data_IF_882950114220
#
_entry.id   IF_882950114220
#
_cell.length_a   1.000
_cell.length_b   1.000
_cell.length_c   1.000
_cell.angle_alpha   90.00
_cell.angle_beta   90.00
_cell.angle_gamma   90.00
#
_symmetry.space_group_name_H-M   'P 1'
#
loop_
_entity.id
_entity.type
_entity.pdbx_description
1 polymer ?
#
# COMPACT_ATOMS: atom_id res chain seq x y z
N UNK A 1 78.37 -52.64 -47.32
CA UNK A 1 76.99 -51.71 -47.90
C UNK A 1 76.05 -52.30 -47.87
N UNK A 2 75.93 -53.95 -47.11
CA UNK A 2 74.20 -54.30 -46.53
C UNK A 2 73.47 -53.82 -45.45
N UNK A 3 74.44 -53.56 -44.66
CA UNK A 3 74.15 -52.89 -43.00
C UNK A 3 73.97 -51.44 -43.04
N UNK A 4 74.72 -50.72 -44.02
CA UNK A 4 73.71 -49.15 -44.76
C UNK A 4 72.34 -49.35 -44.95
N UNK A 5 71.99 -50.32 -45.57
CA UNK A 5 70.59 -50.73 -46.44
C UNK A 5 69.75 -50.35 -45.28
N UNK A 6 69.69 -51.76 -44.61
CA UNK A 6 69.34 -52.10 -43.38
C UNK A 6 68.60 -50.93 -42.29
N UNK A 7 70.14 -50.32 -41.70
CA UNK A 7 69.86 -49.45 -41.10
C UNK A 7 69.18 -48.62 -41.58
N UNK A 8 69.07 -47.38 -43.06
CA UNK A 8 68.21 -46.48 -43.87
C UNK A 8 66.57 -47.27 -43.90
N UNK A 9 66.37 -48.78 -44.16
CA UNK A 9 65.09 -49.37 -44.09
C UNK A 9 64.70 -49.03 -42.53
N UNK A 10 65.35 -49.46 -41.99
CA UNK A 10 64.53 -49.62 -40.44
C UNK A 10 64.55 -47.99 -39.66
N UNK A 11 65.70 -47.21 -40.45
CA UNK A 11 65.15 -45.03 -40.05
C UNK A 11 63.84 -45.36 -40.80
N UNK A 12 63.58 -45.28 -42.24
CA UNK A 12 62.73 -44.79 -42.93
C UNK A 12 61.41 -45.53 -42.21
N UNK A 13 61.32 -46.83 -42.04
CA UNK A 13 60.14 -47.64 -41.18
C UNK A 13 59.86 -46.92 -40.05
N UNK A 14 60.68 -46.59 -38.92
CA UNK A 14 60.44 -45.42 -37.68
C UNK A 14 60.20 -44.46 -38.07
N UNK A 15 60.39 -43.37 -39.30
CA UNK A 15 59.86 -41.80 -39.55
C UNK A 15 58.53 -41.95 -40.05
N UNK A 16 58.33 -43.09 -40.45
CA UNK A 16 56.86 -43.07 -41.27
C UNK A 16 55.74 -43.88 -39.69
N UNK A 17 56.21 -44.53 -39.42
CA UNK A 17 55.26 -45.10 -37.88
C UNK A 17 55.05 -43.76 -37.08
N UNK A 18 56.30 -43.22 -36.40
CA UNK A 18 56.43 -41.75 -35.94
C UNK A 18 54.93 -41.03 -36.69
N UNK A 19 55.20 -40.30 -37.61
CA UNK A 19 54.16 -40.35 -38.46
C UNK A 19 52.64 -40.11 -38.38
N UNK A 20 52.42 -41.28 -38.25
CA UNK A 20 51.04 -42.37 -38.21
C UNK A 20 50.51 -42.22 -36.59
N UNK A 21 51.68 -42.41 -35.76
CA UNK A 21 51.08 -42.21 -34.19
C UNK A 21 51.18 -40.85 -33.94
N UNK A 22 51.54 -39.81 -34.57
CA UNK A 22 51.76 -38.15 -34.18
C UNK A 22 49.94 -37.86 -35.01
N UNK A 23 49.63 -38.47 -36.17
CA UNK A 23 48.65 -38.11 -36.96
C UNK A 23 47.12 -38.79 -35.98
N UNK A 24 47.46 -39.87 -35.11
CA UNK A 24 46.66 -40.43 -34.24
C UNK A 24 45.87 -39.67 -32.91
N UNK A 25 47.16 -39.30 -32.42
CA UNK A 25 47.37 -38.33 -30.98
C UNK A 25 46.45 -37.39 -31.68
N UNK A 26 46.80 -36.35 -32.50
CA UNK A 26 46.12 -35.34 -32.71
C UNK A 26 44.96 -35.64 -33.10
N UNK A 27 44.53 -36.52 -33.73
CA UNK A 27 43.31 -37.08 -33.80
C UNK A 27 42.29 -37.30 -32.62
N UNK A 28 42.61 -37.83 -31.60
CA UNK A 28 41.98 -37.77 -30.30
C UNK A 28 42.36 -36.47 -29.89
N UNK A 29 43.42 -35.52 -29.66
CA UNK A 29 42.95 -34.66 -29.08
C UNK A 29 42.18 -33.49 -29.89
N UNK A 30 41.97 -33.76 -30.93
CA UNK A 30 40.68 -33.58 -31.43
C UNK A 30 39.39 -34.02 -31.01
N UNK A 31 38.71 -35.17 -30.56
CA UNK A 31 37.51 -35.17 -29.42
C UNK A 31 37.08 -33.89 -28.35
N UNK A 32 35.90 -33.26 -28.53
CA UNK A 32 35.37 -32.86 -28.05
C UNK A 32 34.92 -33.27 -26.57
N UNK A 33 35.76 -32.81 -25.68
CA UNK A 33 36.36 -33.54 -24.33
C UNK A 33 35.07 -33.31 -23.47
N UNK A 34 33.75 -32.49 -23.86
CA UNK A 34 32.17 -32.01 -23.07
C UNK A 34 31.34 -31.35 -23.67
N UNK A 35 30.55 -32.25 -24.36
CA UNK A 35 29.27 -31.11 -24.85
C UNK A 35 28.30 -31.11 -24.12
N UNK A 36 28.82 -29.61 -23.81
CA UNK A 36 27.82 -28.86 -23.31
C UNK A 36 26.57 -28.52 -23.72
N UNK A 37 25.13 -29.58 -23.35
CA UNK A 37 23.93 -28.66 -23.85
C UNK A 37 23.63 -27.51 -23.82
N UNK A 38 23.76 -26.42 -24.44
CA UNK A 38 23.43 -25.10 -24.16
C UNK A 38 22.01 -24.96 -24.79
N UNK A 39 20.90 -26.21 -23.67
CA UNK A 39 19.32 -25.70 -24.38
C UNK A 39 18.79 -24.29 -23.81
N UNK A 40 18.96 -22.96 -24.83
CA UNK A 40 18.96 -21.80 -24.42
C UNK A 40 16.94 -22.46 -24.69
N UNK A 41 16.26 -22.72 -23.56
CA UNK A 41 14.74 -22.37 -23.65
C UNK A 41 14.25 -21.59 -24.42
N UNK A 42 14.17 -21.51 -25.75
CA UNK A 42 13.80 -20.85 -26.86
C UNK A 42 12.57 -20.21 -26.63
N UNK A 43 11.42 -22.03 -26.25
CA UNK A 43 9.98 -21.15 -25.74
C UNK A 43 9.46 -20.91 -24.90
N UNK A 44 10.57 -21.06 -23.51
CA UNK A 44 10.76 -19.67 -22.17
C UNK A 44 10.82 -18.18 -22.52
N UNK A 45 12.32 -17.82 -23.34
CA UNK A 45 12.23 -16.89 -23.65
C UNK A 45 11.16 -16.08 -24.63
N UNK A 46 10.64 -16.52 -25.28
CA UNK A 46 9.84 -16.32 -26.44
C UNK A 46 7.99 -16.25 -25.76
N UNK A 47 8.11 -17.37 -24.45
CA UNK A 47 6.72 -17.29 -23.60
C UNK A 47 6.85 -15.98 -22.69
N UNK A 48 8.12 -15.80 -21.96
CA UNK A 48 8.23 -14.77 -21.42
C UNK A 48 8.09 -13.11 -22.20
N UNK A 49 8.83 -13.07 -23.51
CA UNK A 49 8.62 -11.88 -24.34
C UNK A 49 7.25 -12.01 -24.63
N UNK A 50 6.22 -12.95 -25.11
CA UNK A 50 4.82 -12.41 -25.65
C UNK A 50 4.23 -12.47 -23.91
N UNK A 51 4.68 -12.39 -23.08
CA UNK A 51 4.40 -12.20 -21.47
C UNK A 51 4.66 -10.67 -21.89
N UNK A 52 5.50 -10.04 -21.71
CA UNK A 52 6.35 -8.09 -21.96
C UNK A 52 5.23 -7.65 -22.37
N UNK A 53 5.21 -8.06 -24.07
CA UNK A 53 4.32 -7.33 -24.75
C UNK A 53 2.82 -7.22 -24.23
N UNK A 54 2.34 -8.01 -23.29
CA UNK A 54 1.09 -7.84 -22.74
C UNK A 54 1.00 -7.25 -21.34
N UNK A 55 2.00 -6.60 -20.65
CA UNK A 55 2.66 -6.18 -19.69
C UNK A 55 2.63 -7.04 -18.41
N UNK A 56 2.92 -8.81 -18.51
CA UNK A 56 2.93 -9.62 -17.50
C UNK A 56 4.04 -9.87 -18.05
N UNK A 57 5.61 -9.26 -16.52
CA UNK A 57 6.98 -9.33 -16.67
C UNK A 57 6.94 -10.84 -15.59
N UNK A 58 7.27 -11.86 -16.77
CA UNK A 58 7.92 -13.13 -15.81
C UNK A 58 8.88 -12.99 -15.25
N UNK A 59 9.27 -13.88 -14.46
CA UNK A 59 10.92 -13.47 -13.97
C UNK A 59 10.91 -15.24 -14.28
N UNK A 60 11.83 -15.77 -15.02
CA UNK A 60 12.21 -17.48 -15.21
C UNK A 60 11.34 -18.18 -16.03
N UNK A 61 11.93 -19.54 -16.00
CA UNK A 61 10.95 -20.19 -16.62
C UNK A 61 9.98 -21.07 -15.65
N UNK A 62 10.32 -21.61 -14.72
CA UNK A 62 9.81 -22.07 -13.47
C UNK A 62 8.48 -21.77 -13.30
N UNK A 63 8.42 -20.09 -12.68
CA UNK A 63 6.60 -19.46 -12.68
C UNK A 63 6.14 -19.61 -14.50
N UNK A 64 6.47 -19.78 -15.04
CA UNK A 64 5.69 -20.15 -16.38
C UNK A 64 5.13 -21.36 -16.79
N UNK A 65 5.62 -22.33 -16.30
CA UNK A 65 5.23 -23.38 -16.38
C UNK A 65 4.19 -24.42 -15.04
N UNK A 66 4.65 -23.41 -14.00
CA UNK A 66 4.16 -23.63 -12.76
C UNK A 66 2.48 -23.04 -12.76
N UNK A 67 2.38 -21.76 -13.16
CA UNK A 67 1.31 -21.35 -13.45
C UNK A 67 0.11 -22.04 -13.94
N UNK A 68 0.73 -22.99 -15.39
CA UNK A 68 -1.12 -24.19 -15.36
C UNK A 68 -1.41 -24.66 -14.58
N UNK A 69 -0.54 -25.01 -13.25
CA UNK A 69 -1.21 -25.50 -12.18
C UNK A 69 -2.11 -24.80 -11.07
N UNK A 70 -1.91 -23.71 -11.23
CA UNK A 70 -2.85 -23.04 -10.30
C UNK A 70 -4.46 -23.42 -10.23
N UNK A 71 -4.27 -23.63 -9.16
CA UNK A 71 -6.37 -23.33 -9.07
C UNK A 71 -6.84 -22.37 -8.48
N UNK A 72 -5.88 -21.84 -7.41
CA UNK A 72 -6.36 -20.92 -6.71
C UNK A 72 -5.67 -19.58 -6.32
N UNK A 73 -6.49 -18.27 -6.91
CA UNK A 73 -5.67 -16.63 -6.52
C UNK A 73 -5.62 -16.05 -5.36
N UNK A 74 -4.95 -15.91 -4.92
CA UNK A 74 -4.88 -15.47 -3.71
C UNK A 74 -4.64 -13.65 -4.13
N UNK A 75 -5.48 -12.88 -3.93
CA UNK A 75 -5.63 -10.99 -3.83
C UNK A 75 -4.89 -10.74 -2.64
N UNK A 76 -4.10 -9.70 -2.38
CA UNK A 76 -3.43 -8.86 -1.62
C UNK A 76 -4.63 -7.10 -1.98
N UNK A 77 -5.31 -6.61 -1.25
CA UNK A 77 -6.04 -5.70 -1.26
C UNK A 77 -4.97 -4.59 -1.82
N UNK A 78 -4.42 -4.18 -1.04
CA UNK A 78 -3.71 -2.56 -0.97
C UNK A 78 -2.84 -2.78 -1.90
N UNK A 79 -3.16 -1.54 -2.73
CA UNK A 79 -1.68 -1.74 -4.34
C UNK A 79 -1.97 -2.91 -5.15
N UNK A 80 -2.90 -3.85 -5.34
CA UNK A 80 -3.09 -4.93 -5.70
C UNK A 80 -4.28 -4.67 -6.43
N UNK A 81 -5.69 -5.14 -5.75
CA UNK A 81 -6.92 -4.31 -6.11
C UNK A 81 -7.59 -3.38 -6.02
N UNK A 82 -6.67 -2.37 -5.11
CA UNK A 82 -6.50 -1.17 -4.86
C UNK A 82 -5.91 -0.45 -5.81
N UNK A 83 -6.20 0.77 -5.91
CA UNK A 83 -5.00 2.14 -6.19
C UNK A 83 -3.78 2.17 -5.33
N UNK A 84 -3.40 1.40 -4.29
CA UNK A 84 -2.73 1.93 -3.44
C UNK A 84 -2.54 3.42 -2.65
N UNK A 85 -2.82 4.02 -3.25
CA UNK A 85 -3.24 5.19 -2.93
C UNK A 85 -4.30 5.83 -1.81
N UNK A 86 -4.48 5.66 -0.73
CA UNK A 86 -5.33 5.84 0.28
C UNK A 86 -5.80 7.57 0.26
N UNK A 87 -6.96 7.91 -0.04
CA UNK A 87 -7.09 9.13 0.57
C UNK A 87 -8.63 9.39 0.94
N UNK A 88 -8.70 10.98 2.25
CA UNK A 88 -9.79 10.97 2.82
C UNK A 88 -10.89 11.15 1.73
N UNK A 89 -11.96 10.35 1.80
CA UNK A 89 -13.43 10.52 1.67
C UNK A 89 -14.45 11.12 2.19
N UNK A 90 -13.95 11.24 3.66
CA UNK A 90 -15.55 12.07 4.46
C UNK A 90 -14.87 12.60 5.90
N UNK A 91 -14.76 13.24 6.78
CA UNK A 91 -14.60 13.81 7.54
C UNK A 91 -16.30 13.88 8.67
N UNK A 92 -16.48 13.42 9.76
CA UNK A 92 -17.66 13.65 10.52
C UNK A 92 -17.32 13.81 11.68
N UNK A 93 -17.83 15.49 11.64
CA UNK A 93 -17.56 15.90 13.08
C UNK A 93 -18.73 15.69 13.78
N UNK A 94 -18.25 15.67 15.47
CA UNK A 94 -19.04 14.84 16.79
C UNK A 94 -19.54 16.19 17.38
N UNK A 95 -18.47 17.44 17.23
CA UNK A 95 -18.43 18.38 18.11
C UNK A 95 -18.97 19.83 17.41
N UNK A 96 -19.26 20.91 18.16
CA UNK A 96 -20.10 21.94 17.67
C UNK A 96 -18.65 22.57 17.47
N UNK A 97 -19.21 23.37 15.76
CA UNK A 97 -18.17 24.16 15.21
C UNK A 97 -17.87 25.83 15.82
N UNK A 98 -18.12 26.05 17.02
CA UNK A 98 -18.39 26.71 17.59
C UNK A 98 -16.85 26.85 18.09
N UNK A 99 -16.54 25.46 18.80
CA UNK A 99 -15.91 25.15 19.88
C UNK A 99 -14.14 24.70 19.41
N UNK A 100 -14.99 23.98 17.94
CA UNK A 100 -13.92 23.21 16.77
C UNK A 100 -14.19 22.98 15.94
N UNK A 101 -14.01 24.34 14.91
CA UNK A 101 -13.96 24.78 13.84
C UNK A 101 -12.93 23.35 12.78
N UNK A 102 -13.87 23.55 10.95
CA UNK A 102 -13.33 22.30 10.64
C UNK A 102 -11.65 22.58 10.36
N UNK A 103 -11.03 23.79 10.13
CA UNK A 103 -9.57 24.34 9.74
C UNK A 103 -9.18 23.95 11.16
N UNK A 104 -9.39 23.92 12.26
CA UNK A 104 -8.85 23.20 13.34
C UNK A 104 -8.73 22.71 13.19
N UNK A 105 -9.52 21.53 13.55
CA UNK A 105 -9.72 20.16 13.86
C UNK A 105 -8.78 19.31 12.48
N UNK A 106 -8.95 19.65 10.82
CA UNK A 106 -7.93 19.33 10.37
C UNK A 106 -6.10 19.46 10.12
N UNK A 107 -6.16 20.57 11.17
CA UNK A 107 -4.79 20.87 11.26
C UNK A 107 -3.98 20.36 12.55
N UNK A 108 -5.29 20.09 13.12
CA UNK A 108 -4.99 19.11 14.43
C UNK A 108 -3.99 17.52 14.16
N UNK A 109 -5.65 16.92 13.15
CA UNK A 109 -5.20 15.85 12.87
C UNK A 109 -3.85 15.72 11.94
N UNK A 110 -3.65 16.44 10.94
CA UNK A 110 -2.73 17.04 10.16
C UNK A 110 -1.47 16.60 10.94
N UNK A 111 -1.49 17.85 11.61
CA UNK A 111 -0.07 17.92 12.56
C UNK A 111 0.24 16.59 13.28
N UNK A 112 -0.71 15.94 14.09
CA UNK A 112 -0.75 14.71 14.32
C UNK A 112 0.66 13.85 13.62
N UNK A 113 -0.54 13.37 12.48
CA UNK A 113 -0.43 12.27 11.89
C UNK A 113 0.81 13.25 10.87
N UNK A 114 1.72 14.16 10.42
CA UNK A 114 3.03 14.20 10.32
C UNK A 114 3.98 13.36 10.17
N UNK A 115 4.17 13.49 11.61
CA UNK A 115 5.76 11.93 11.83
C UNK A 115 4.75 11.05 11.87
N UNK A 116 3.56 10.06 10.99
CA UNK A 116 3.35 8.87 11.05
C UNK A 116 3.64 8.62 9.24
N UNK A 117 4.54 7.51 9.46
CA UNK A 117 4.95 6.84 8.28
C UNK A 117 3.40 5.54 7.55
N UNK A 118 2.62 5.86 8.21
CA UNK A 118 1.60 5.16 7.98
C UNK A 118 0.97 5.99 6.46
N UNK A 119 0.47 4.96 5.70
CA UNK A 119 -0.15 5.42 4.43
C UNK A 119 -1.46 6.09 4.84
N UNK A 120 -2.12 6.11 5.69
CA UNK A 120 -2.98 6.57 6.13
C UNK A 120 -3.21 7.66 6.69
N UNK A 121 -2.05 8.10 7.62
CA UNK A 121 -1.05 9.48 8.00
C UNK A 121 -1.06 10.32 6.88
N UNK A 122 -0.51 9.42 5.90
CA UNK A 122 -0.02 10.29 4.38
C UNK A 122 -1.30 11.14 3.95
N UNK A 123 -2.00 10.25 3.90
CA UNK A 123 -3.45 10.44 2.87
C UNK A 123 -4.00 11.69 4.61
N UNK A 124 -3.88 11.99 5.40
CA UNK A 124 -4.72 13.10 6.09
C UNK A 124 -3.58 14.45 6.02
N UNK A 125 -2.69 13.99 6.37
CA UNK A 125 -1.67 15.31 5.98
C UNK A 125 -1.61 15.58 4.63
N UNK A 126 -1.46 14.68 3.77
CA UNK A 126 -1.77 15.48 2.24
C UNK A 126 -3.06 15.94 1.61
N UNK A 127 -4.43 15.52 2.59
CA UNK A 127 -5.39 16.52 2.32
C UNK A 127 -5.42 17.87 3.31
N UNK A 128 -4.79 17.71 4.24
CA UNK A 128 -4.63 19.03 4.86
C UNK A 128 -3.73 19.88 4.40
N UNK A 129 -2.39 19.58 3.86
CA UNK A 129 -1.77 20.08 3.30
C UNK A 129 -2.36 21.07 2.06
N UNK A 130 -3.32 20.18 1.38
CA UNK A 130 -4.06 20.53 -0.05
C UNK A 130 -5.63 21.81 0.48
N UNK A 131 -6.00 21.32 1.49
CA UNK A 131 -7.03 22.06 1.87
C UNK A 131 -6.53 23.30 2.99
N UNK A 132 -5.58 23.38 3.34
CA UNK A 132 -5.27 24.67 4.55
C UNK A 132 -4.24 25.25 3.41
N UNK A 133 -3.85 24.98 2.33
CA UNK A 133 -2.47 25.63 1.74
C UNK A 133 -1.21 25.59 2.05
N UNK A 134 -1.08 24.94 2.45
CA UNK A 134 0.43 24.24 2.84
C UNK A 134 0.48 25.15 4.32
N UNK A 135 -0.33 24.77 5.31
CA UNK A 135 -0.27 24.90 6.75
C UNK A 135 1.15 25.08 7.62
N UNK A 136 1.89 25.77 8.27
CA UNK A 136 2.98 25.83 9.26
C UNK A 136 2.38 24.51 10.24
N UNK A 137 2.57 23.49 10.40
CA UNK A 137 2.46 22.40 11.60
C UNK A 137 2.75 23.11 12.72
N UNK A 138 1.55 22.49 13.41
CA UNK A 138 2.01 22.46 15.23
C UNK A 138 3.21 21.75 15.49
N UNK A 139 3.64 22.15 17.02
CA UNK A 139 4.53 21.69 17.57
C UNK A 139 4.24 20.18 18.20
N UNK A 140 4.55 18.89 17.43
CA UNK A 140 4.39 17.68 18.07
C UNK A 140 4.86 16.97 19.41
N UNK A 141 4.93 16.18 20.18
CA UNK A 141 5.86 15.88 20.96
C UNK A 141 5.08 14.56 21.83
N UNK A 142 5.85 13.71 22.65
CA UNK A 142 5.03 12.45 22.66
C UNK A 142 4.26 11.46 22.20
N UNK A 143 4.85 11.58 20.65
CA UNK A 143 4.17 10.33 19.68
C UNK A 143 5.10 9.14 19.93
N UNK A 144 3.40 8.55 20.23
CA UNK A 144 3.47 6.99 19.98
C UNK A 144 2.68 6.05 18.60
N UNK A 145 3.17 5.36 18.58
CA UNK A 145 2.40 4.95 17.59
C UNK A 145 1.89 3.15 17.88
N UNK A 146 0.70 3.10 18.34
CA UNK A 146 0.68 1.51 18.15
C UNK A 146 0.41 0.77 17.08
N UNK A 147 0.92 -0.23 16.63
CA UNK A 147 0.86 -1.34 15.50
C UNK A 147 -0.45 -2.05 15.46
N UNK A 148 -1.17 -1.49 14.22
CA UNK A 148 -2.76 -1.85 14.20
C UNK A 148 -3.84 -1.26 15.13
N UNK A 149 -3.57 -0.14 15.69
CA UNK A 149 -4.07 0.36 16.42
C UNK A 149 -4.69 2.33 15.82
N UNK A 150 -3.10 2.61 16.17
CA UNK A 150 -3.33 4.20 15.60
C UNK A 150 -2.09 4.94 16.07
N UNK A 151 -2.32 6.57 16.57
CA UNK A 151 -0.73 7.10 17.05
C UNK A 151 -1.75 8.11 17.99
N UNK A 152 -0.55 8.20 18.95
CA UNK A 152 -1.34 8.81 20.36
C UNK A 152 -0.50 9.96 20.28
N UNK A 153 -0.44 11.45 20.57
CA UNK A 153 0.49 12.24 20.43
C UNK A 153 0.59 13.73 21.31
N UNK A 154 1.04 14.63 21.55
CA UNK A 154 0.54 15.80 22.37
C UNK A 154 1.27 17.07 21.50
N UNK A 155 0.25 17.71 21.07
CA UNK A 155 0.66 19.18 20.16
C UNK A 155 0.26 20.26 20.80
N UNK A 156 1.29 21.22 20.35
CA UNK A 156 1.65 22.18 21.02
C UNK A 156 1.63 23.40 19.76
N UNK A 157 1.32 24.91 20.32
CA UNK A 157 1.34 25.71 19.79
C UNK A 157 0.51 26.19 18.63
N UNK A 158 -0.84 25.31 18.77
CA UNK A 158 -1.82 25.66 17.55
C UNK A 158 -2.24 26.74 17.33
N UNK A 159 -2.52 27.68 17.96
CA UNK A 159 -2.48 28.85 17.60
C UNK A 159 -1.53 29.78 17.10
N UNK A 160 -0.21 29.85 16.82
CA UNK A 160 1.17 30.51 15.86
C UNK A 160 0.50 29.48 14.27
N UNK A 161 0.20 28.07 14.69
CA UNK A 161 -0.09 27.78 12.91
C UNK A 161 -1.27 27.97 12.74
N UNK A 162 -2.73 28.14 13.23
CA UNK A 162 -3.80 29.01 12.98
C UNK A 162 -3.45 30.40 12.22
N UNK A 163 -2.47 30.95 13.08
CA UNK A 163 -2.63 32.34 12.17
C UNK A 163 -2.55 32.67 10.78
N UNK A 164 -1.13 31.13 10.50
CA UNK A 164 -1.02 31.29 8.46
C UNK A 164 -2.00 30.86 8.05
N UNK A 165 -3.30 30.44 8.95
CA UNK A 165 -4.43 30.06 7.70
C UNK A 165 -5.10 31.19 7.57
N UNK A 166 -5.55 31.50 6.52
CA UNK A 166 -6.70 32.32 6.55
C UNK A 166 -8.03 32.28 6.80
N UNK A 167 -8.86 33.27 7.43
CA UNK A 167 -10.26 32.84 7.73
C UNK A 167 -10.22 31.40 8.71
N UNK A 168 -10.40 31.49 9.99
CA UNK A 168 -10.65 30.24 10.89
C UNK A 168 -12.01 29.70 10.90
N UNK A 169 -12.96 31.29 10.75
CA UNK A 169 -14.04 30.28 10.38
C UNK A 169 -14.39 30.04 9.15
N UNK A 170 -14.69 28.32 9.07
CA UNK A 170 -15.55 28.10 7.81
C UNK A 170 -16.99 28.58 7.77
N UNK A 171 -17.29 27.72 6.63
CA UNK A 171 -18.97 27.95 6.94
C UNK A 171 -19.63 26.85 8.23
N UNK A 172 -20.39 27.08 8.92
CA UNK A 172 -20.87 26.13 10.30
C UNK A 172 -21.99 25.89 9.90
N UNK A 173 -21.82 24.40 10.37
CA UNK A 173 -22.88 23.55 9.71
C UNK A 173 -23.54 22.89 10.96
N UNK A 174 -25.20 23.02 10.37
CA UNK A 174 -26.28 22.15 11.51
C UNK A 174 -25.88 20.84 11.80
N UNK A 175 -26.62 20.05 12.74
CA UNK A 175 -26.58 18.82 13.18
C UNK A 175 -27.40 18.31 11.60
N UNK A 176 -26.76 17.36 10.95
CA UNK A 176 -27.27 16.19 9.79
C UNK A 176 -27.02 17.16 8.37
N UNK A 177 -26.10 18.38 8.47
CA UNK A 177 -25.76 19.22 7.49
C UNK A 177 -24.61 18.21 6.98
N UNK A 178 -24.51 18.28 5.85
CA UNK A 178 -23.15 17.86 4.94
C UNK A 178 -22.60 19.46 3.94
N UNK A 179 -21.79 19.16 3.54
CA UNK A 179 -20.83 20.46 2.51
C UNK A 179 -19.90 19.40 1.89
N UNK A 180 -19.47 19.87 0.46
CA UNK A 180 -18.46 19.29 -0.12
C UNK A 180 -17.16 20.07 0.31
N UNK A 181 -16.34 19.33 0.65
CA UNK A 181 -14.86 20.13 0.96
C UNK A 181 -14.30 19.59 -0.18
N UNK A 182 -13.14 20.90 -0.59
CA UNK A 182 -12.45 20.49 -1.31
C UNK A 182 -12.89 20.26 -2.81
N UNK A 183 -13.60 20.83 -3.86
CA UNK A 183 -13.48 20.82 -5.00
C UNK A 183 -14.35 19.62 -5.41
N UNK A 184 -15.55 19.05 -4.27
CA UNK A 184 -16.58 18.03 -4.93
C UNK A 184 -15.67 16.43 -4.43
N UNK A 185 -14.94 16.57 -3.89
CA UNK A 185 -14.06 15.42 -3.06
C UNK A 185 -14.20 14.39 -1.76
N UNK A 186 -14.27 15.32 -1.09
CA UNK A 186 -14.22 15.24 0.36
C UNK A 186 -15.60 15.59 0.95
N UNK A 187 -16.49 15.01 1.90
CA UNK A 187 -17.62 15.08 2.36
C UNK A 187 -17.34 15.17 3.90
N UNK A 188 -17.69 16.70 3.60
CA UNK A 188 -17.86 16.94 5.53
C UNK A 188 -19.24 16.61 5.99
N UNK A 189 -19.84 16.04 7.51
CA UNK A 189 -20.85 16.03 7.65
C UNK A 189 -20.12 16.82 9.36
N UNK A 190 -21.72 16.90 9.55
CA UNK A 190 -21.88 17.70 11.29
C UNK A 190 -22.99 16.21 11.49
N UNK A 191 -22.18 15.61 12.36
CA UNK A 191 -23.06 14.20 13.15
C UNK A 191 -23.82 14.38 14.11
N UNK A 192 -23.23 15.52 14.72
CA UNK A 192 -23.53 16.10 16.31
C UNK A 192 -23.02 17.29 16.85
N UNK A 193 -23.58 17.95 17.24
CA UNK A 193 -23.02 19.44 18.00
C UNK A 193 -22.64 19.27 19.26
N UNK A 194 -22.46 18.29 20.23
CA UNK A 194 -22.32 18.30 21.04
C UNK A 194 -21.20 18.74 21.53
N UNK A 195 -21.24 19.75 22.95
CA UNK A 195 -20.33 20.58 23.38
C UNK A 195 -19.43 20.05 23.96
N UNK A 196 -17.78 20.64 24.30
CA UNK A 196 -16.98 20.34 24.55
C UNK A 196 -17.12 20.61 26.16
N UNK A 197 -16.56 19.60 27.08
CA UNK A 197 -17.18 19.74 28.26
C UNK A 197 -15.66 20.62 28.60
N UNK A 198 -14.65 20.40 27.99
CA UNK A 198 -13.33 21.81 28.54
C UNK A 198 -13.30 22.72 27.09
N UNK A 199 -13.47 23.97 28.02
CA UNK A 199 -13.51 25.24 26.87
C UNK A 199 -12.13 24.98 26.11
N UNK A 200 -11.90 24.35 25.20
CA UNK A 200 -11.03 24.47 23.95
C UNK A 200 -10.37 26.09 23.90
N UNK A 201 -10.79 27.01 24.27
CA UNK A 201 -10.29 28.09 23.47
C UNK A 201 -8.97 29.11 24.45
N UNK A 202 -8.81 28.58 25.42
CA UNK A 202 -7.65 28.54 26.32
C UNK A 202 -6.71 28.00 26.09
N UNK A 203 -6.83 26.38 25.95
CA UNK A 203 -5.58 25.50 25.80
C UNK A 203 -4.59 25.72 24.52
N UNK A 204 -3.48 25.77 24.45
CA UNK A 204 -2.08 26.29 23.39
C UNK A 204 -1.73 24.36 23.17
N UNK A 205 -2.30 23.49 24.10
CA UNK A 205 -1.84 22.57 24.28
C UNK A 205 -2.83 20.91 24.23
N UNK A 206 -2.85 20.18 22.91
CA UNK A 206 -4.31 19.20 23.03
C UNK A 206 -3.22 18.09 23.36
N UNK A 207 -3.83 17.23 24.02
CA UNK A 207 -3.83 15.25 23.91
C UNK A 207 -4.47 15.09 22.52
N UNK A 208 -3.75 14.43 21.37
CA UNK A 208 -4.63 13.79 20.30
C UNK A 208 -4.28 12.19 20.45
N UNK A 209 -5.12 11.66 20.15
CA UNK A 209 -5.21 10.46 20.12
C UNK A 209 -6.08 10.12 18.35
N UNK A 210 -5.40 9.00 17.52
CA UNK A 210 -5.92 9.06 15.66
C UNK A 210 -6.05 7.28 16.26
N UNK A 211 -7.43 6.82 15.58
CA UNK A 211 -6.89 5.46 15.39
C UNK A 211 -8.45 4.70 15.49
N UNK A 212 -8.05 3.57 15.91
CA UNK A 212 -9.38 2.00 16.06
C UNK A 212 -10.39 2.23 17.29
N UNK A 213 -11.51 2.38 17.46
CA UNK A 213 -11.92 1.90 18.78
C UNK A 213 -11.09 1.25 19.84
N UNK A 214 -10.71 0.39 19.56
CA UNK A 214 -9.61 -0.23 20.30
C UNK A 214 -8.52 0.77 21.17
N UNK A 215 -8.59 1.54 20.16
CA UNK A 215 -7.11 2.80 20.54
C UNK A 215 -7.88 3.48 21.18
N UNK A 216 -9.07 3.63 21.37
CA UNK A 216 -9.95 4.64 22.24
C UNK A 216 -10.36 4.01 24.03
N UNK A 217 -10.43 3.01 23.52
CA UNK A 217 -10.87 1.72 24.67
C UNK A 217 -9.38 1.91 25.41
N UNK A 218 -8.45 1.72 25.14
CA UNK A 218 -6.87 1.44 25.72
C UNK A 218 -6.30 3.14 26.75
N UNK A 219 -7.18 3.93 25.88
CA UNK A 219 -6.87 5.70 26.11
C UNK A 219 -7.97 6.11 27.60
N UNK A 220 -9.21 5.45 27.70
CA UNK A 220 -10.45 5.51 28.18
C UNK A 220 -11.32 6.19 27.60
N UNK A 221 -11.10 6.67 26.41
CA UNK A 221 -11.96 7.46 25.52
C UNK A 221 -13.19 6.78 25.10
N UNK A 222 -14.18 7.48 25.24
CA UNK A 222 -16.06 7.26 25.85
C UNK A 222 -16.18 7.00 24.02
N UNK A 223 -16.68 6.02 23.30
CA UNK A 223 -16.94 6.17 22.33
C UNK A 223 -18.64 6.23 22.30
N UNK A 224 -19.07 7.09 22.35
CA UNK A 224 -20.42 7.39 22.13
C UNK A 224 -21.56 6.26 21.36
N UNK A 225 -22.72 5.87 21.21
CA UNK A 225 -23.51 5.45 20.70
C UNK A 225 -24.00 5.80 18.89
N UNK A 226 -24.16 7.19 19.51
CA UNK A 226 -23.94 7.88 17.61
C UNK A 226 -22.94 8.06 17.03
N UNK A 227 -21.36 7.82 17.53
CA UNK A 227 -19.96 7.30 17.02
C UNK A 227 -20.02 6.28 16.64
N UNK A 228 -20.27 5.13 17.31
CA UNK A 228 -20.09 3.83 16.97
C UNK A 228 -20.95 3.39 15.80
N UNK A 229 -22.20 4.37 15.98
CA UNK A 229 -23.05 3.88 14.68
C UNK A 229 -22.23 4.74 13.34
N UNK A 230 -22.29 6.15 13.55
CA UNK A 230 -21.41 6.79 11.80
C UNK A 230 -20.39 5.70 12.00
N UNK A 231 -19.54 5.63 12.56
CA UNK A 231 -18.38 4.92 12.52
C UNK A 231 -18.83 3.24 11.58
N UNK A 232 -19.95 2.78 11.92
CA UNK A 232 -20.19 1.63 11.56
C UNK A 232 -20.58 1.78 10.22
N UNK A 233 -21.63 2.70 9.67
CA UNK A 233 -22.26 3.40 8.35
C UNK A 233 -20.42 3.36 7.34
N UNK A 234 -20.21 4.24 7.41
CA UNK A 234 -18.39 4.05 6.87
C UNK A 234 -18.12 3.10 6.86
N UNK A 235 -17.52 2.35 7.70
CA UNK A 235 -17.09 1.42 7.31
C UNK A 235 -18.13 0.00 6.50
N UNK A 236 -19.31 0.32 6.74
CA UNK A 236 -19.60 -0.72 5.67
C UNK A 236 -19.94 -0.51 4.14
N UNK A 237 -19.58 1.14 3.74
CA UNK A 237 -19.46 1.73 2.78
C UNK A 237 -17.87 0.46 2.24
N UNK A 238 -17.43 0.30 2.93
CA UNK A 238 -15.91 -0.41 2.60
C UNK A 238 -14.68 0.81 2.76
N UNK A 239 -14.67 1.97 3.24
CA UNK A 239 -13.89 2.82 4.20
C UNK A 239 -13.05 2.20 4.94
N UNK A 240 -11.95 2.61 5.37
CA UNK A 240 -11.32 2.77 6.85
C UNK A 240 -11.30 3.84 7.31
N UNK A 241 -12.05 3.33 8.51
CA UNK A 241 -12.14 5.07 9.08
C UNK A 241 -11.83 4.63 10.79
N UNK A 242 -10.89 6.56 11.00
CA UNK A 242 -10.33 5.83 11.69
C UNK A 242 -10.95 7.38 13.23
N UNK A 243 -11.08 7.33 14.37
CA UNK A 243 -11.50 8.11 15.34
C UNK A 243 -10.68 9.18 15.38
N UNK A 244 -10.63 10.29 15.35
CA UNK A 244 -9.90 11.18 16.14
C UNK A 244 -10.38 11.84 17.60
N UNK A 245 -9.81 11.74 18.48
CA UNK A 245 -10.18 12.30 19.94
C UNK A 245 -9.04 13.15 20.22
N UNK A 246 -9.62 14.44 21.18
CA UNK A 246 -9.14 15.46 21.52
C UNK A 246 -8.81 15.72 23.28
N UNK A 247 -8.59 15.63 23.90
CA UNK A 247 -8.26 15.89 25.26
C UNK A 247 -9.26 14.74 25.86
N UNK A 248 -9.20 14.03 25.75
CA UNK A 248 -10.07 12.32 25.95
C UNK A 248 -11.60 12.63 25.42
N UNK A 249 -11.77 13.34 24.65
CA UNK A 249 -13.08 13.65 24.07
C UNK A 249 -12.99 12.87 22.13
N UNK A 250 -14.38 12.61 22.02
CA UNK A 250 -14.02 12.27 20.47
C UNK A 250 -14.80 13.20 19.62
N UNK A 251 -14.36 14.00 18.72
CA UNK A 251 -14.01 15.22 18.07
C UNK A 251 -14.79 14.88 16.38
N UNK A 252 -14.14 13.72 15.95
CA UNK A 252 -14.26 13.17 14.34
C UNK A 252 -14.01 12.03 13.74
N UNK A 253 -14.54 11.43 13.07
CA UNK A 253 -14.61 10.48 12.46
C UNK A 253 -13.30 10.66 10.81
N UNK A 254 -12.70 10.49 10.48
CA UNK A 254 -11.73 10.31 8.97
C UNK A 254 -12.28 9.06 8.56
N UNK A 255 -13.41 9.09 7.40
CA UNK A 255 -12.65 8.25 6.52
C UNK A 255 -12.23 8.37 5.20
N UNK A 256 -11.02 6.89 4.91
CA UNK A 256 -10.36 7.04 4.28
C UNK A 256 -10.59 5.83 3.28
N UNK A 257 -10.63 5.75 1.92
CA UNK A 257 -11.14 4.80 1.17
C UNK A 257 -9.49 5.09 0.11
N UNK A 258 -9.34 3.00 -0.48
CA UNK A 258 -8.41 3.19 -1.53
C UNK A 258 -9.73 2.63 -2.26
N UNK A 259 -9.15 3.66 -3.66
CA UNK A 259 -10.57 3.29 -4.96
C UNK A 259 -10.09 1.87 -5.52
N UNK A 260 -10.94 1.42 -5.52
CA UNK A 260 -10.85 -0.37 -6.64
C UNK A 260 -10.15 -0.24 -8.07
N UNK A 261 -9.68 -0.30 -8.55
CA UNK A 261 -8.76 -0.39 -9.85
C UNK A 261 -10.12 -1.13 -10.60
N UNK A 262 -10.49 -0.37 -11.56
CA UNK A 262 -11.75 0.13 -12.38
C UNK A 262 -11.26 -1.57 -13.37
N UNK A 263 -10.50 -2.06 -13.43
CA UNK A 263 -9.93 -3.55 -14.25
C UNK A 263 -10.11 -4.51 -13.33
N UNK A 264 -9.99 -4.24 -11.53
CA UNK A 264 -10.02 -5.39 -10.85
C UNK A 264 -11.29 -6.00 -10.82
N UNK A 265 -12.41 -5.66 -11.38
CA UNK A 265 -13.43 -6.45 -11.19
C UNK A 265 -13.83 -7.50 -12.23
N UNK A 266 -13.17 -6.85 -13.56
CA UNK A 266 -12.82 -7.78 -14.54
C UNK A 266 -11.86 -8.71 -14.63
N UNK A 267 -11.03 -8.50 -13.91
CA UNK A 267 -9.74 -9.62 -13.67
C UNK A 267 -10.57 -10.38 -12.56
N UNK A 268 -11.38 -10.59 -11.80
CA UNK A 268 -11.91 -11.40 -10.84
C UNK A 268 -13.08 -12.03 -11.49
N UNK A 269 -13.63 -11.45 -12.25
CA UNK A 269 -14.71 -12.33 -13.23
C UNK A 269 -13.96 -13.39 -13.94
N UNK A 270 -12.88 -12.87 -14.85
CA UNK A 270 -12.36 -13.51 -16.25
C UNK A 270 -12.09 -14.85 -15.19
N UNK A 271 -10.86 -14.63 -13.73
CA UNK A 271 -9.80 -15.74 -13.37
C UNK A 271 -11.33 -17.03 -12.45
N UNK A 272 -12.51 -16.57 -12.59
CA UNK A 272 -13.85 -17.21 -12.23
C UNK A 272 -14.02 -17.54 -13.25
N UNK A 273 -14.38 -16.94 -14.43
CA UNK A 273 -14.81 -17.72 -15.15
C UNK A 273 -13.95 -18.78 -16.28
N UNK A 274 -12.50 -19.10 -15.83
CA UNK A 274 -11.41 -19.85 -15.76
C UNK A 274 -11.61 -21.25 -14.89
N UNK A 275 -12.40 -21.18 -14.41
CA UNK A 275 -12.54 -21.86 -13.19
C UNK A 275 -11.55 -22.06 -12.03
N UNK A 276 -11.08 -20.61 -11.97
CA UNK A 276 -10.42 -20.75 -10.47
C UNK A 276 -10.68 -19.99 -10.04
N UNK A 277 -10.69 -20.54 -8.22
CA UNK A 277 -10.43 -19.84 -6.85
C UNK A 277 -10.35 -18.56 -6.42
N UNK A 278 -10.49 -18.42 -6.37
CA UNK A 278 -10.36 -15.99 -6.24
C UNK A 278 -11.15 -16.06 -4.57
N UNK A 279 -9.79 -15.01 -3.51
CA UNK A 279 -9.39 -14.98 -2.62
C UNK A 279 -9.38 -13.77 -2.52
N UNK A 280 -9.59 -12.95 -1.20
CA UNK A 280 -8.78 -11.35 -1.08
C UNK A 280 -8.63 -11.88 0.21
N UNK A 281 -7.15 -11.37 0.51
CA UNK A 281 -6.46 -11.39 1.83
C UNK A 281 -6.21 -10.16 2.25
N UNK A 282 -6.80 -9.75 3.49
CA UNK A 282 -6.11 -8.48 3.58
C UNK A 282 -6.02 -8.08 5.41
N UNK A 283 -5.52 -7.17 6.10
CA UNK A 283 -5.46 -7.30 7.22
C UNK A 283 -6.19 -5.99 7.72
N UNK A 284 -7.29 -5.54 6.59
CA UNK A 284 -8.13 -4.70 7.28
C UNK A 284 -9.50 -5.24 8.24
N UNK A 285 -10.38 -4.37 8.66
CA UNK A 285 -11.80 -4.67 9.31
C UNK A 285 -12.13 -5.47 7.99
N UNK A 286 -13.28 -6.83 8.72
CA UNK A 286 -13.54 -7.39 8.25
C UNK A 286 -14.78 -6.93 7.17
N UNK A 287 -15.44 -6.00 7.93
CA UNK A 287 -16.55 -4.80 7.20
C UNK A 287 -16.68 -4.14 6.06
N UNK A 288 -15.24 -3.50 5.91
CA UNK A 288 -14.57 -3.25 4.71
C UNK A 288 -14.19 -4.02 4.18
N UNK A 289 -13.48 -5.09 4.66
CA UNK A 289 -13.28 -6.09 3.34
C UNK A 289 -14.34 -7.27 2.59
N UNK A 290 -15.41 -7.16 3.39
CA UNK A 290 -16.54 -8.04 2.94
C UNK A 290 -17.31 -6.73 1.86
N UNK A 291 -17.29 -5.25 2.17
CA UNK A 291 -17.54 -4.51 1.26
C UNK A 291 -16.73 -4.46 -0.11
N UNK A 292 -15.38 -3.88 0.11
CA UNK A 292 -14.30 -4.29 -1.22
C UNK A 292 -15.02 -5.78 -1.74
N UNK A 293 -15.17 -6.66 -1.23
CA UNK A 293 -14.93 -7.59 -1.83
C UNK A 293 -16.27 -8.25 -2.84
N UNK A 294 -17.87 -7.92 -2.33
CA UNK A 294 -18.69 -7.49 -2.87
C UNK A 294 -18.78 -6.32 -4.50
N UNK A 295 -18.23 -5.50 -3.94
CA UNK A 295 -17.65 -4.55 -5.43
C UNK A 295 -16.76 -5.09 -6.59
N UNK A 296 -16.10 -6.19 -5.84
CA UNK A 296 -15.11 -6.58 -6.71
C UNK A 296 -15.76 -7.99 -7.38
N UNK A 297 -16.52 -8.84 -7.29
CA UNK A 297 -17.32 -10.13 -7.27
C UNK A 297 -16.75 -11.20 -6.64
#
# INVERSE_FOLDING_TARGET
MLIVFISLGRMLEHKAKGKTSEALSRLMSLQAKEATLVTMDAEVMVGTGVGAINGILIKGGEPLESVHKVTTVIFDKTGTITEGRPRVTSILSLRSPLDMPLKMLVLICGSAESQSEHPIGAAITNFAKQWLREPTWAAVSRFHVSAGHGVSCQISSVRKSLSTVAEVNGPVLSEGEEMAVDDSRVLHKQVSCMPFIKSVKDMDTFEVVIGSERMMEKHGIVVDQITAAALSAEQQQGNISVICAINGETVAIISIADKVKREAPLAVWALRRMGMRVVLLTGDNAKTACSTAKKVG
#
